data_IF_617078582248
#
_entry.id   IF_617078582248
#
_cell.length_a   1.000
_cell.length_b   1.000
_cell.length_c   1.000
_cell.angle_alpha   90.00
_cell.angle_beta   90.00
_cell.angle_gamma   90.00
#
_symmetry.space_group_name_H-M   'P 1'
#
loop_
_entity.id
_entity.type
_entity.pdbx_description
1 polymer ?
#
# COMPACT_ATOMS: atom_id res chain seq x y z
N UNK A 1 40.72 -10.88 -1.93
CA UNK A 1 39.74 -11.40 -2.68
C UNK A 1 38.97 -12.04 -1.88
N UNK A 2 37.49 -11.88 -1.98
CA UNK A 2 36.56 -11.94 -1.29
C UNK A 2 35.40 -13.20 -1.82
N UNK A 3 34.77 -14.17 -0.42
CA UNK A 3 34.38 -15.39 -0.27
C UNK A 3 33.34 -15.46 -1.96
N UNK A 4 33.58 -15.99 -2.87
CA UNK A 4 32.60 -16.25 -4.29
C UNK A 4 31.31 -17.19 -3.70
N UNK A 5 31.77 -18.10 -2.32
CA UNK A 5 30.67 -18.41 -1.63
C UNK A 5 29.70 -17.57 -1.35
N UNK A 6 30.18 -16.54 -0.40
CA UNK A 6 29.54 -15.67 0.35
C UNK A 6 28.57 -14.98 -0.46
N UNK A 7 29.51 -14.21 -1.67
CA UNK A 7 28.51 -13.82 -2.79
C UNK A 7 27.41 -14.88 -3.41
N UNK A 8 27.41 -15.79 -3.70
CA UNK A 8 26.10 -16.49 -4.53
C UNK A 8 24.87 -16.93 -3.33
N UNK A 9 25.70 -17.01 -1.99
CA UNK A 9 24.70 -17.43 -1.09
C UNK A 9 23.86 -16.38 -1.29
N UNK A 10 24.43 -15.06 -0.71
CA UNK A 10 23.84 -13.52 -0.88
C UNK A 10 22.71 -13.17 -2.35
N UNK A 11 23.21 -13.24 -3.11
CA UNK A 11 22.65 -13.52 -4.59
C UNK A 11 21.62 -14.21 -4.57
N UNK A 12 21.84 -15.87 -4.24
CA UNK A 12 20.75 -16.39 -4.10
C UNK A 12 19.68 -16.25 -3.39
N UNK A 13 19.82 -15.50 -2.09
CA UNK A 13 19.20 -15.55 -0.57
C UNK A 13 18.09 -14.20 -1.81
N UNK A 14 19.07 -12.69 -2.29
CA UNK A 14 17.99 -11.48 -2.90
C UNK A 14 16.84 -12.39 -3.93
N UNK A 15 17.50 -12.98 -4.79
CA UNK A 15 16.98 -13.61 -6.24
C UNK A 15 15.60 -13.94 -5.38
N UNK A 16 15.69 -14.95 -4.41
CA UNK A 16 14.50 -15.44 -3.71
C UNK A 16 13.40 -14.43 -2.85
N UNK A 17 14.15 -13.77 -2.28
CA UNK A 17 12.98 -12.89 -1.69
C UNK A 17 12.40 -12.18 -3.30
N UNK A 18 12.71 -11.83 -4.40
CA UNK A 18 12.56 -11.03 -5.55
C UNK A 18 11.16 -11.78 -5.88
N UNK A 19 11.77 -13.48 -6.31
CA UNK A 19 10.51 -14.51 -6.76
C UNK A 19 9.30 -14.42 -5.79
N UNK A 20 9.46 -13.83 -4.41
CA UNK A 20 8.24 -13.73 -3.51
C UNK A 20 7.82 -12.49 -3.20
N UNK A 21 8.69 -11.37 -3.09
CA UNK A 21 8.32 -10.30 -2.88
C UNK A 21 6.36 -9.84 -2.74
N UNK A 22 6.30 -9.62 -4.13
CA UNK A 22 5.00 -9.54 -4.44
C UNK A 22 3.39 -10.55 -3.71
N UNK A 23 3.99 -11.63 -3.12
CA UNK A 23 2.81 -12.43 -2.47
C UNK A 23 2.20 -11.65 -1.49
N UNK A 24 2.73 -11.45 -0.66
CA UNK A 24 1.66 -9.92 0.27
C UNK A 24 0.94 -9.30 -0.48
N UNK A 25 1.50 -8.39 -1.12
CA UNK A 25 0.69 -7.11 -1.91
C UNK A 25 -0.34 -7.88 -2.62
N UNK A 26 -0.46 -9.39 -3.45
CA UNK A 26 -1.59 -9.74 -3.72
C UNK A 26 -2.30 -10.26 -2.99
N UNK A 27 -2.16 -10.70 -2.24
CA UNK A 27 -3.38 -11.17 -0.55
C UNK A 27 -3.45 -9.50 0.10
N UNK A 28 -3.16 -8.86 0.25
CA UNK A 28 -3.55 -7.68 0.71
C UNK A 28 -5.01 -7.13 0.09
N UNK A 29 -4.01 -7.25 -1.63
CA UNK A 29 -5.40 -6.78 -2.47
C UNK A 29 -6.96 -7.67 -2.37
N UNK A 30 -6.29 -8.81 -2.33
CA UNK A 30 -7.73 -9.56 -2.43
C UNK A 30 -8.63 -9.74 -1.04
N UNK A 31 -7.55 -9.43 0.15
CA UNK A 31 -8.00 -9.03 1.32
C UNK A 31 -9.43 -8.01 1.75
N UNK A 32 -8.56 -6.75 0.78
CA UNK A 32 -9.12 -5.59 0.84
C UNK A 32 -10.14 -5.25 -0.31
N UNK A 33 -10.08 -5.84 -1.39
CA UNK A 33 -10.94 -5.87 -2.65
C UNK A 33 -10.71 -4.19 -2.96
N UNK A 34 -9.99 -3.57 -2.64
CA UNK A 34 -9.52 -2.21 -3.25
C UNK A 34 -8.05 -1.80 -3.25
N UNK A 35 -7.81 -1.28 -4.39
CA UNK A 35 -6.52 -1.11 -5.13
C UNK A 35 -6.19 0.36 -4.95
N UNK A 36 -6.87 1.09 -3.83
CA UNK A 36 -6.55 2.81 -3.93
C UNK A 36 -5.50 2.73 -3.23
N UNK A 37 -4.54 3.37 -3.76
CA UNK A 37 -2.95 3.90 -4.07
C UNK A 37 -1.82 3.11 -4.19
N UNK A 38 -2.43 1.82 -4.70
CA UNK A 38 -1.15 1.19 -5.85
C UNK A 38 -2.08 1.63 -7.30
N UNK A 39 -0.65 2.35 -7.90
CA UNK A 39 -1.04 2.82 -9.67
C UNK A 39 -1.25 1.24 -10.34
N UNK A 40 -1.78 1.23 -11.42
CA UNK A 40 -1.78 0.16 -12.46
C UNK A 40 -1.06 0.39 -13.27
N UNK A 41 -0.84 1.55 -13.13
CA UNK A 41 0.35 2.03 -14.51
C UNK A 41 1.98 0.84 -14.18
N UNK A 42 2.19 1.31 -12.45
CA UNK A 42 3.49 0.89 -11.94
C UNK A 42 3.23 -0.80 -12.02
N UNK A 43 2.39 -1.59 -11.91
CA UNK A 43 2.26 -2.80 -11.93
C UNK A 43 2.28 -3.43 -13.66
N UNK A 44 1.98 -2.90 -14.50
CA UNK A 44 1.85 -2.44 -15.74
C UNK A 44 3.49 -2.74 -16.84
N UNK A 45 4.23 -1.19 -16.22
CA UNK A 45 5.39 -1.05 -16.57
C UNK A 45 6.41 -1.83 -16.20
N UNK A 46 6.06 -2.99 -14.92
CA UNK A 46 6.58 -4.00 -14.56
C UNK A 46 6.19 -5.29 -15.16
N UNK A 47 5.59 -5.56 -15.83
CA UNK A 47 5.22 -6.86 -16.55
C UNK A 47 5.37 -6.50 -17.86
N UNK A 48 5.73 -5.46 -18.39
CA UNK A 48 6.64 -5.14 -19.90
C UNK A 48 8.27 -5.25 -19.48
N UNK A 49 8.40 -4.63 -18.28
CA UNK A 49 9.91 -4.73 -17.91
C UNK A 49 10.14 -6.38 -17.80
N UNK A 50 9.48 -7.22 -17.22
CA UNK A 50 9.99 -8.55 -17.38
C UNK A 50 10.32 -9.16 -18.64
N UNK A 51 9.46 -8.89 -19.77
CA UNK A 51 9.78 -10.03 -20.89
C UNK A 51 10.96 -9.14 -21.77
N UNK A 52 11.92 -8.02 -21.32
CA UNK A 52 13.52 -7.93 -22.04
C UNK A 52 14.62 -8.63 -20.61
N UNK A 53 14.05 -8.50 -19.53
CA UNK A 53 14.18 -9.47 -18.28
C UNK A 53 14.43 -10.56 -18.80
N UNK A 54 13.19 -11.42 -19.08
CA UNK A 54 13.14 -12.91 -19.43
C UNK A 54 14.10 -13.41 -20.90
N UNK A 55 14.11 -12.55 -21.96
CA UNK A 55 14.95 -12.68 -22.79
C UNK A 55 16.11 -13.02 -22.56
N UNK A 56 16.96 -11.67 -21.71
CA UNK A 56 18.33 -11.40 -21.13
C UNK A 56 18.40 -12.83 -20.23
N UNK A 57 18.00 -12.75 -19.38
CA UNK A 57 18.28 -13.85 -18.47
C UNK A 57 18.74 -15.21 -19.51
N UNK A 58 17.31 -15.92 -20.20
CA UNK A 58 17.39 -17.02 -20.87
C UNK A 58 18.20 -17.24 -21.95
N UNK A 59 18.94 -15.98 -22.60
CA UNK A 59 20.13 -15.64 -23.74
C UNK A 59 21.36 -15.73 -22.82
N UNK A 60 21.57 -15.10 -21.62
CA UNK A 60 22.80 -15.28 -20.95
C UNK A 60 22.86 -16.48 -20.26
N UNK A 61 21.95 -17.15 -19.74
CA UNK A 61 21.53 -18.43 -19.14
C UNK A 61 22.90 -18.51 -18.16
N UNK A 62 22.58 -17.45 -17.09
CA UNK A 62 23.68 -17.68 -15.53
C UNK A 62 23.23 -18.83 -14.87
N UNK A 63 21.99 -19.56 -14.37
CA UNK A 63 21.48 -20.09 -13.49
C UNK A 63 20.34 -20.24 -13.81
N UNK A 64 20.10 -21.52 -13.24
CA UNK A 64 17.98 -21.64 -13.60
C UNK A 64 17.29 -20.74 -12.84
N UNK A 65 18.09 -20.21 -11.84
CA UNK A 65 17.25 -19.42 -10.82
C UNK A 65 17.14 -18.16 -11.07
N UNK A 66 17.98 -17.55 -11.80
CA UNK A 66 17.85 -16.20 -12.61
C UNK A 66 17.20 -16.54 -13.51
N UNK A 67 16.91 -17.03 -14.33
CA UNK A 67 15.93 -17.50 -15.39
C UNK A 67 14.48 -17.81 -15.46
N UNK A 68 14.74 -18.31 -14.20
CA UNK A 68 12.80 -17.84 -13.25
C UNK A 68 12.38 -16.94 -12.57
N UNK A 69 13.22 -16.50 -12.52
CA UNK A 69 13.01 -15.09 -11.66
C UNK A 69 11.97 -14.21 -12.24
N UNK A 70 12.58 -13.62 -13.25
CA UNK A 70 11.72 -12.43 -14.22
C UNK A 70 10.39 -12.81 -14.72
N UNK A 71 10.33 -14.03 -14.89
CA UNK A 71 8.70 -14.94 -15.24
C UNK A 71 7.78 -14.72 -14.01
N UNK A 72 7.96 -15.24 -13.24
CA UNK A 72 8.04 -15.58 -11.91
C UNK A 72 7.20 -13.83 -11.03
N UNK A 73 8.10 -12.76 -11.66
CA UNK A 73 8.14 -11.55 -11.52
C UNK A 73 6.99 -10.79 -12.17
N UNK A 74 6.93 -11.09 -13.71
CA UNK A 74 5.87 -11.20 -14.90
C UNK A 74 4.38 -11.01 -14.27
N UNK A 75 4.23 -12.85 -13.66
CA UNK A 75 3.06 -13.19 -13.80
C UNK A 75 2.73 -12.65 -12.24
N UNK A 76 3.47 -12.09 -11.04
CA UNK A 76 2.45 -11.71 -9.74
C UNK A 76 2.36 -10.38 -10.39
N UNK A 77 3.16 -10.04 -11.46
CA UNK A 77 2.91 -8.12 -11.50
C UNK A 77 1.88 -8.64 -12.35
N UNK A 78 1.45 -9.47 -13.24
CA UNK A 78 0.15 -9.57 -13.99
C UNK A 78 -0.99 -9.57 -13.41
N UNK A 79 -1.16 -10.60 -12.13
CA UNK A 79 -2.34 -10.95 -11.47
C UNK A 79 -2.26 -9.51 -10.39
N UNK A 80 -1.38 -8.63 -10.15
CA UNK A 80 -1.46 -7.22 -9.11
C UNK A 80 -2.45 -6.70 -9.76
N UNK A 81 -1.91 -6.31 -11.42
CA UNK A 81 -2.04 -5.41 -12.16
C UNK A 81 -3.42 -5.92 -12.78
N UNK A 82 -4.23 -7.22 -12.73
CA UNK A 82 -5.16 -7.60 -13.12
C UNK A 82 -6.07 -7.21 -12.20
N UNK A 83 -5.80 -7.23 -10.35
CA UNK A 83 -6.60 -6.67 -9.45
C UNK A 83 -6.36 -5.00 -9.52
N UNK A 84 -5.82 -4.36 -9.50
CA UNK A 84 -5.68 -3.23 -9.90
C UNK A 84 -6.98 -2.65 -11.04
N UNK A 85 -7.00 -3.66 -11.99
CA UNK A 85 -8.01 -3.08 -12.89
C UNK A 85 -9.72 -3.30 -12.57
N UNK A 86 -10.02 -4.85 -11.07
CA UNK A 86 -10.81 -4.97 -11.36
C UNK A 86 -11.13 -4.73 -10.18
N UNK A 87 -10.61 -4.41 -8.58
CA UNK A 87 -11.14 -3.73 -7.48
C UNK A 87 -10.79 -2.22 -7.92
N UNK A 88 -12.24 -1.32 -6.76
CA UNK A 88 -11.29 -0.11 -6.97
C UNK A 88 -10.08 0.53 -6.93
N UNK A 89 -10.01 1.98 -7.46
CA UNK A 89 -10.91 2.66 -8.36
C UNK A 89 -11.21 2.39 -9.71
N UNK A 90 -10.94 1.61 -10.43
CA UNK A 90 -10.74 1.81 -11.97
C UNK A 90 -12.09 0.48 -12.28
N UNK A 91 -12.19 -0.61 -11.73
CA UNK A 91 -13.51 -1.55 -11.86
C UNK A 91 -14.05 -1.83 -12.95
N UNK A 92 -12.75 -2.46 -13.60
CA UNK A 92 -13.30 -2.47 -15.26
C UNK A 92 -14.07 -3.97 -15.55
N UNK A 93 -14.23 -4.09 -16.59
CA UNK A 93 -15.55 -4.90 -17.09
C UNK A 93 -14.67 -6.67 -16.74
N UNK A 94 -14.98 -7.43 -16.68
CA UNK A 94 -14.11 -8.40 -16.69
C UNK A 94 -13.76 -9.00 -18.07
N UNK A 95 -14.44 -9.06 -19.09
CA UNK A 95 -14.76 -9.28 -20.02
C UNK A 95 -12.92 -8.33 -21.02
N UNK A 96 -12.64 -7.08 -20.80
CA UNK A 96 -11.87 -5.94 -21.24
C UNK A 96 -10.77 -6.11 -20.45
N UNK A 97 -10.67 -6.91 -19.05
CA UNK A 97 -9.74 -7.10 -18.31
C UNK A 97 -8.78 -8.37 -18.93
N UNK A 98 -10.01 -9.43 -19.63
CA UNK A 98 -9.26 -10.90 -19.59
C UNK A 98 -8.75 -10.74 -20.86
N UNK A 99 -9.29 -9.57 -22.21
CA UNK A 99 -8.74 -9.36 -23.35
C UNK A 99 -7.45 -8.73 -22.76
N UNK A 100 -7.55 -7.67 -22.53
CA UNK A 100 -6.22 -7.13 -21.90
C UNK A 100 -5.05 -7.83 -21.54
N UNK A 101 -5.32 -9.00 -20.76
CA UNK A 101 -4.49 -9.85 -19.67
C UNK A 101 -3.83 -11.17 -21.03
N UNK A 102 -4.96 -11.29 -21.86
CA UNK A 102 -4.57 -12.37 -22.72
C UNK A 102 -3.20 -11.72 -24.29
N UNK A 103 -4.58 -10.19 -24.29
CA UNK A 103 -3.04 -9.42 -25.31
C UNK A 103 -1.96 -9.51 -25.18
N UNK A 104 -1.84 -9.18 -23.16
CA UNK A 104 -0.67 -8.38 -23.34
C UNK A 104 0.59 -10.25 -22.83
N UNK A 105 0.03 -10.97 -22.69
CA UNK A 105 0.55 -12.20 -22.61
C UNK A 105 0.86 -12.97 -24.14
N UNK A 106 0.46 -12.95 -25.12
CA UNK A 106 0.73 -13.47 -26.09
C UNK A 106 1.61 -12.53 -26.50
N UNK A 107 1.85 -10.95 -26.86
CA UNK A 107 2.86 -10.08 -26.99
C UNK A 107 4.26 -10.91 -26.26
N UNK A 108 4.03 -10.55 -25.03
CA UNK A 108 4.64 -11.25 -24.05
C UNK A 108 5.79 -12.43 -24.22
N UNK A 109 4.68 -13.61 -24.61
CA UNK A 109 5.51 -14.73 -25.41
C UNK A 109 5.89 -15.08 -26.63
N UNK A 110 5.45 -14.34 -27.21
CA UNK A 110 5.80 -13.78 -28.97
C UNK A 110 6.89 -13.10 -29.17
N UNK A 111 7.00 -12.64 -28.59
CA UNK A 111 8.45 -11.33 -28.14
C UNK A 111 9.59 -12.16 -27.27
N UNK A 112 9.39 -13.23 -26.25
CA UNK A 112 10.39 -14.09 -25.95
C UNK A 112 10.75 -14.87 -26.65
N UNK A 113 10.20 -15.89 -27.26
CA UNK A 113 10.23 -16.93 -27.84
C UNK A 113 10.91 -16.55 -28.85
N UNK A 114 10.42 -15.47 -30.09
CA UNK A 114 11.08 -14.67 -30.79
C UNK A 114 12.50 -14.17 -30.58
N UNK A 115 12.59 -13.36 -29.67
CA UNK A 115 13.83 -13.14 -29.43
C UNK A 115 14.89 -14.25 -29.16
N UNK A 116 14.82 -15.14 -28.11
CA UNK A 116 15.68 -16.02 -27.47
C UNK A 116 15.78 -17.01 -28.70
N UNK A 117 15.02 -17.47 -29.42
CA UNK A 117 15.26 -18.29 -30.57
C UNK A 117 16.46 -17.48 -31.64
N UNK A 118 16.36 -16.45 -31.98
CA UNK A 118 17.08 -15.71 -32.35
C UNK A 118 18.29 -15.31 -32.37
N UNK A 119 18.17 -14.76 -31.18
CA UNK A 119 19.47 -14.11 -30.49
C UNK A 119 20.70 -15.32 -29.44
N UNK A 120 19.67 -16.05 -29.29
CA UNK A 120 20.70 -17.25 -28.55
C UNK A 120 21.82 -18.11 -29.25
N UNK A 121 21.54 -18.22 -30.55
CA UNK A 121 22.72 -18.80 -31.61
C UNK A 121 23.58 -17.80 -31.97
N UNK A 122 23.36 -16.57 -31.70
CA UNK A 122 24.46 -15.31 -31.56
C UNK A 122 25.13 -15.17 -30.61
N UNK A 123 24.14 -14.98 -29.81
CA UNK A 123 25.38 -15.20 -28.02
C UNK A 123 25.78 -16.39 -27.99
N UNK A 124 25.41 -17.48 -28.56
CA UNK A 124 26.71 -18.76 -28.49
C UNK A 124 27.89 -18.50 -29.40
N UNK A 125 27.65 -17.89 -30.09
CA UNK A 125 28.61 -17.66 -31.14
C UNK A 125 30.03 -16.01 -30.44
N UNK A 126 29.62 -15.96 -29.59
CA UNK A 126 30.06 -14.98 -28.65
C UNK A 126 29.67 -13.40 -29.55
N UNK A 127 28.84 -13.49 -29.74
CA UNK A 127 28.20 -11.67 -30.04
C UNK A 127 27.36 -11.27 -28.80
N UNK A 128 28.03 -10.92 -27.94
CA UNK A 128 26.75 -10.53 -25.99
C UNK A 128 26.20 -9.19 -27.02
N UNK A 129 26.82 -7.83 -27.63
CA UNK A 129 25.79 -6.53 -27.45
C UNK A 129 24.26 -7.11 -27.44
N UNK A 130 24.10 -7.55 -28.35
CA UNK A 130 22.47 -7.38 -28.38
C UNK A 130 21.64 -7.67 -27.12
N UNK A 131 22.44 -8.92 -26.51
CA UNK A 131 21.95 -9.39 -25.38
C UNK A 131 21.64 -8.20 -23.96
N UNK A 132 22.80 -7.02 -24.18
CA UNK A 132 22.48 -5.91 -23.30
C UNK A 132 21.75 -4.81 -23.49
N UNK A 133 21.58 -4.73 -24.81
CA UNK A 133 20.29 -4.43 -24.78
C UNK A 133 19.17 -4.35 -23.98
N UNK A 134 18.66 -5.76 -24.07
CA UNK A 134 17.50 -5.79 -23.33
C UNK A 134 18.09 -6.30 -22.00
N UNK A 135 19.14 -6.26 -21.09
CA UNK A 135 19.21 -5.52 -19.70
C UNK A 135 18.94 -4.82 -19.55
N UNK A 136 19.52 -3.91 -20.10
CA UNK A 136 19.80 -2.10 -19.80
C UNK A 136 18.24 -1.65 -20.13
N UNK A 137 17.68 -1.93 -21.34
CA UNK A 137 16.18 -1.79 -21.29
C UNK A 137 14.94 -2.07 -20.26
N UNK A 138 15.37 -3.53 -19.86
CA UNK A 138 14.54 -3.55 -18.46
C UNK A 138 14.93 -3.24 -17.78
N UNK A 139 16.32 -2.88 -17.09
CA UNK A 139 16.55 -1.70 -15.64
C UNK A 139 15.86 -0.57 -15.90
N UNK A 140 15.78 0.35 -17.60
CA UNK A 140 15.19 1.27 -17.04
C UNK A 140 13.82 1.20 -17.07
N UNK A 141 13.06 0.30 -17.66
CA UNK A 141 11.64 0.22 -17.23
C UNK A 141 11.53 -0.20 -16.20
N UNK A 142 12.45 -0.86 -15.57
CA UNK A 142 11.82 -1.90 -13.80
C UNK A 142 11.38 0.23 -13.23
N UNK A 143 13.30 0.83 -12.87
CA UNK A 143 12.85 2.15 -12.60
C UNK A 143 11.86 3.29 -12.96
N UNK A 144 11.89 3.23 -14.48
CA UNK A 144 10.12 3.62 -14.27
C UNK A 144 9.02 3.06 -13.71
N UNK A 145 9.03 2.16 -14.27
CA UNK A 145 7.72 1.38 -13.01
C UNK A 145 7.66 1.96 -11.90
N UNK A 146 8.62 2.38 -10.91
CA UNK A 146 8.71 2.89 -9.52
C UNK A 146 8.19 4.51 -9.36
N UNK A 147 8.29 5.07 -10.64
CA UNK A 147 7.39 6.12 -10.78
C UNK A 147 6.35 6.69 -10.31
N UNK A 148 5.36 5.99 -10.75
CA UNK A 148 3.90 6.19 -10.43
C UNK A 148 3.30 6.16 -8.74
N UNK A 149 3.89 5.37 -7.75
CA UNK A 149 3.91 5.91 -6.66
C UNK A 149 4.58 6.79 -6.32
N UNK A 150 5.26 7.05 -6.72
CA UNK A 150 5.89 8.91 -6.00
C UNK A 150 5.05 10.05 -6.67
N UNK A 151 4.09 9.98 -7.73
CA UNK A 151 3.46 10.55 -7.68
C UNK A 151 1.79 11.22 -7.27
N UNK A 152 1.33 9.41 -6.65
CA UNK A 152 0.52 8.99 -5.57
C UNK A 152 0.93 9.80 -4.33
N UNK A 153 2.31 9.26 -3.80
CA UNK A 153 2.83 10.26 -2.73
C UNK A 153 2.86 11.57 -2.64
N UNK A 154 3.31 12.12 -3.85
CA UNK A 154 2.69 13.60 -4.17
C UNK A 154 1.91 14.10 -3.76
N UNK A 155 0.87 13.86 -4.59
CA UNK A 155 -0.57 14.11 -4.65
C UNK A 155 -1.29 13.76 -3.31
N UNK A 156 -1.02 12.90 -2.33
CA UNK A 156 -1.49 12.56 -0.73
C UNK A 156 -0.30 12.98 0.37
N UNK A 157 0.30 14.33 -0.27
CA UNK A 157 1.05 14.81 0.82
C UNK A 157 2.28 13.85 1.81
N UNK A 158 2.58 13.06 0.97
CA UNK A 158 3.78 11.91 1.71
C UNK A 158 3.16 10.72 2.20
N UNK A 159 1.45 10.38 2.05
CA UNK A 159 0.88 9.36 2.96
C UNK A 159 1.24 8.14 1.77
N UNK A 160 1.80 6.84 2.42
CA UNK A 160 1.73 5.77 1.28
C UNK A 160 0.16 5.16 1.48
N UNK A 161 -0.36 4.96 0.37
CA UNK A 161 -1.95 3.67 0.55
C UNK A 161 -1.43 3.09 -0.28
N UNK A 162 -2.61 2.01 -0.17
CA UNK A 162 -2.49 0.82 -1.24
C UNK A 162 -1.09 -0.35 -1.49
N UNK A 163 -0.11 0.46 -0.57
CA UNK A 163 1.34 -0.17 -1.27
C UNK A 163 1.70 -1.26 0.09
N UNK A 164 2.05 -2.61 0.81
CA UNK A 164 1.69 -3.47 1.71
C UNK A 164 2.93 -3.15 1.90
N UNK A 165 3.55 -2.74 3.31
CA UNK A 165 5.14 -2.60 3.77
C UNK A 165 6.13 -3.84 3.62
N UNK A 166 5.06 -4.78 3.91
CA UNK A 166 5.79 -6.43 3.67
C UNK A 166 6.44 -6.69 2.53
N UNK A 167 5.46 -6.29 1.36
CA UNK A 167 5.90 -6.02 0.38
C UNK A 167 7.13 -5.30 -0.17
N UNK A 168 6.81 -4.33 0.41
CA UNK A 168 8.06 -3.28 -0.17
C UNK A 168 9.18 -3.49 1.00
N UNK A 169 9.44 -4.40 1.89
CA UNK A 169 10.64 -4.41 2.77
C UNK A 169 10.46 -5.49 2.32
N UNK A 170 10.48 -7.14 1.38
CA UNK A 170 10.72 -7.90 1.17
C UNK A 170 11.72 -7.50 -0.39
N UNK A 171 10.96 -6.57 -1.34
CA UNK A 171 11.79 -6.46 -2.24
C UNK A 171 13.01 -5.27 -2.00
N UNK A 172 13.08 -4.52 -1.25
CA UNK A 172 14.37 -4.05 -0.54
C UNK A 172 15.33 -4.72 -0.30
N UNK A 173 14.64 -5.76 0.63
CA UNK A 173 15.62 -6.66 1.10
C UNK A 173 16.69 -7.28 -0.19
N UNK A 174 16.27 -7.74 -1.19
CA UNK A 174 16.40 -8.20 -2.16
C UNK A 174 17.36 -7.15 -3.00
N UNK A 175 16.92 -6.11 -2.97
CA UNK A 175 17.84 -5.24 -3.37
C UNK A 175 19.46 -4.99 -2.78
N UNK A 176 19.18 -4.55 -1.19
CA UNK A 176 20.59 -4.54 -0.78
C UNK A 176 21.43 -5.72 -0.29
N UNK A 177 20.32 -7.16 -0.06
CA UNK A 177 21.59 -8.23 -0.29
C UNK A 177 22.12 -8.51 -1.71
N UNK A 178 21.72 -7.94 -2.60
CA UNK A 178 22.31 -8.03 -3.75
C UNK A 178 23.34 -6.72 -4.40
N UNK A 179 23.09 -6.03 -3.38
CA UNK A 179 24.95 -4.83 -3.44
C UNK A 179 25.44 -5.41 -2.90
N UNK A 180 25.19 -6.12 -1.80
CA UNK A 180 26.22 -6.46 -0.73
C UNK A 180 26.75 -8.11 -1.21
N UNK A 181 26.30 -8.84 -1.89
CA UNK A 181 26.54 -9.51 -3.22
C UNK A 181 27.46 -9.63 -3.78
N UNK A 182 27.53 -8.05 -5.00
CA UNK A 182 28.49 -7.51 -5.77
C UNK A 182 29.11 -7.20 -5.67
N UNK A 183 29.39 -6.39 -4.50
CA UNK A 183 30.64 -5.75 -3.32
C UNK A 183 31.31 -6.87 -3.00
N UNK A 184 30.94 -8.24 -2.41
CA UNK A 184 31.07 -9.01 -1.88
C UNK A 184 32.12 -9.85 -3.16
N UNK A 185 31.49 -9.78 -4.12
CA UNK A 185 32.01 -10.82 -5.56
C UNK A 185 32.59 -9.96 -6.64
N UNK A 186 32.08 -10.96 -7.82
CA UNK A 186 32.74 -9.76 -8.97
C UNK A 186 32.09 -8.91 -9.32
N UNK A 187 32.52 -7.31 -9.10
CA UNK A 187 31.97 -6.14 -9.13
C UNK A 187 31.09 -6.00 -11.13
N UNK A 188 29.74 -6.59 -11.22
CA UNK A 188 28.70 -6.39 -12.06
C UNK A 188 28.57 -4.59 -12.13
N UNK A 189 28.96 -3.71 -12.46
CA UNK A 189 28.52 -2.34 -13.09
C UNK A 189 27.30 -2.06 -13.23
N UNK A 190 26.41 -2.85 -13.61
CA UNK A 190 25.45 -2.57 -14.63
C UNK A 190 24.01 -2.93 -13.43
N UNK A 191 24.46 -4.33 -12.94
CA UNK A 191 24.21 -4.58 -11.94
C UNK A 191 23.78 -3.47 -10.72
N UNK A 192 24.76 -3.10 -10.11
CA UNK A 192 24.87 -2.49 -9.08
C UNK A 192 24.47 -1.17 -9.33
N UNK A 193 24.16 -0.82 -10.45
CA UNK A 193 23.73 0.87 -10.33
C UNK A 193 22.07 0.58 -10.51
N UNK A 194 21.15 -0.91 -10.72
CA UNK A 194 19.93 -0.65 -11.12
C UNK A 194 19.81 -1.21 -9.54
N UNK A 195 20.77 -1.72 -8.45
CA UNK A 195 19.88 -1.96 -7.32
C UNK A 195 19.83 -0.83 -6.48
N UNK A 196 21.04 0.08 -6.71
CA UNK A 196 21.42 1.34 -6.22
C UNK A 196 20.19 1.98 -6.44
N UNK A 197 19.46 2.01 -7.52
CA UNK A 197 18.47 2.77 -7.88
C UNK A 197 17.15 2.31 -7.34
N UNK A 198 17.41 1.39 -7.41
CA UNK A 198 15.86 0.35 -7.13
C UNK A 198 16.01 0.90 -5.45
N UNK A 199 16.71 0.11 -4.53
CA UNK A 199 16.90 0.52 -3.00
C UNK A 199 16.84 1.97 -2.88
N UNK A 200 17.92 2.81 -3.63
CA UNK A 200 17.14 4.46 -3.33
C UNK A 200 15.95 4.62 -3.43
N UNK A 201 14.82 4.36 -4.56
CA UNK A 201 13.66 4.73 -4.60
C UNK A 201 12.66 3.54 -3.47
N UNK A 202 12.70 2.83 -3.19
CA UNK A 202 12.41 2.40 -2.28
C UNK A 202 12.63 3.33 -0.64
N UNK A 203 13.96 2.90 -0.56
CA UNK A 203 14.05 3.67 0.88
C UNK A 203 13.08 5.34 1.07
N UNK A 204 13.16 5.96 -0.50
CA UNK A 204 12.74 7.05 -0.53
C UNK A 204 11.12 7.26 -0.46
N UNK A 205 10.62 5.61 -1.08
CA UNK A 205 8.69 5.76 -0.27
C UNK A 205 8.70 5.06 1.46
N UNK A 206 9.76 4.50 1.94
CA UNK A 206 9.94 4.24 3.12
C UNK A 206 10.05 5.34 3.93
N UNK A 207 11.26 6.89 3.49
CA UNK A 207 11.27 7.85 4.17
C UNK A 207 9.85 9.00 4.49
N UNK A 208 9.37 8.53 2.90
CA UNK A 208 8.19 9.44 2.97
C UNK A 208 7.25 9.13 3.78
N UNK A 209 6.69 7.58 3.99
CA UNK A 209 5.72 6.96 5.17
C UNK A 209 6.74 7.65 6.62
N UNK A 210 7.75 7.45 6.83
CA UNK A 210 8.15 7.93 7.99
C UNK A 210 7.93 9.32 8.31
N UNK A 211 7.94 9.97 7.06
CA UNK A 211 8.07 11.65 7.71
C UNK A 211 6.73 12.02 7.96
N UNK A 212 5.81 11.20 7.14
CA UNK A 212 3.98 11.39 6.96
C UNK A 212 4.09 11.58 8.71
N UNK A 213 4.48 9.79 9.33
CA UNK A 213 3.96 9.44 10.84
C UNK A 213 4.51 10.09 11.57
N UNK A 214 5.79 10.70 11.44
CA UNK A 214 6.68 11.96 12.20
C UNK A 214 5.68 13.05 12.50
N UNK A 215 5.18 13.67 11.32
CA UNK A 215 4.57 15.08 11.08
C UNK A 215 3.30 14.80 11.56
N UNK A 216 2.13 13.56 11.55
CA UNK A 216 0.83 13.76 12.09
C UNK A 216 0.80 13.05 13.50
N UNK A 217 1.63 11.95 14.11
CA UNK A 217 1.78 11.34 15.60
C UNK A 217 2.41 12.77 16.45
N UNK A 218 3.47 13.43 16.04
CA UNK A 218 4.43 14.65 16.63
C UNK A 218 2.95 15.47 16.60
N UNK A 219 2.34 16.63 15.53
CA UNK A 219 1.40 17.09 15.18
C UNK A 219 0.35 17.23 16.13
N UNK A 220 -0.01 15.76 16.66
CA UNK A 220 -1.36 15.10 17.53
C UNK A 220 -1.29 15.11 18.69
N UNK A 221 0.09 14.67 18.92
CA UNK A 221 0.91 14.77 20.57
C UNK A 221 1.23 16.38 20.74
N UNK A 222 1.34 17.38 20.13
CA UNK A 222 1.85 19.06 20.02
C UNK A 222 0.07 19.45 20.44
N UNK A 223 -0.95 19.15 19.86
CA UNK A 223 -2.10 19.42 20.15
C UNK A 223 -3.16 19.02 21.23
N UNK A 224 -2.53 17.90 21.71
CA UNK A 224 -2.75 17.57 22.95
C UNK A 224 -2.66 17.85 24.44
N UNK A 225 -1.13 18.09 24.08
CA UNK A 225 -0.32 18.74 25.23
C UNK A 225 -0.75 20.16 25.47
N UNK A 226 -1.15 21.05 24.04
CA UNK A 226 -1.07 22.50 23.73
C UNK A 226 -2.80 22.72 24.37
N UNK A 227 -3.63 21.41 24.28
CA UNK A 227 -5.05 21.72 24.79
C UNK A 227 -5.16 20.88 26.17
N UNK A 228 -4.03 20.46 26.47
CA UNK A 228 -3.89 19.70 28.29
C UNK A 228 -3.42 21.60 28.94
N UNK A 229 -2.37 22.31 28.56
CA UNK A 229 -1.93 23.28 29.01
C UNK A 229 -2.65 24.53 29.11
N UNK A 230 -3.60 24.80 27.66
CA UNK A 230 -4.60 25.69 27.48
C UNK A 230 -6.06 24.80 28.78
N UNK A 231 -6.31 23.86 28.89
CA UNK A 231 -7.28 23.86 29.51
C UNK A 231 -7.17 23.80 31.42
N UNK A 232 -5.83 23.77 31.52
CA UNK A 232 -5.20 24.27 32.90
C UNK A 232 -4.89 25.63 33.00
N UNK A 233 -4.70 26.52 31.83
CA UNK A 233 -4.38 27.86 31.82
C UNK A 233 -6.14 28.32 32.23
N UNK A 234 -7.29 27.49 31.50
CA UNK A 234 -8.41 28.30 32.00
C UNK A 234 -9.06 27.83 32.96
N UNK A 235 -8.70 26.45 33.74
CA UNK A 235 -9.23 26.72 35.14
C UNK A 235 -8.34 27.33 36.41
N UNK A 236 -7.18 27.65 35.56
CA UNK A 236 -6.53 28.94 36.88
C UNK A 236 -6.76 29.74 36.71
N UNK A 237 -7.35 30.48 35.21
CA UNK A 237 -7.85 31.92 35.47
C UNK A 237 -9.80 31.59 35.84
N UNK A 238 -10.36 30.44 36.13
CA UNK A 238 -11.68 30.94 36.75
C UNK A 238 -11.42 30.64 38.32
N UNK A 239 -10.50 30.41 38.74
CA UNK A 239 -10.00 30.01 39.83
C UNK A 239 -9.55 31.37 40.62
N UNK A 240 -10.00 32.26 40.33
CA UNK A 240 -9.55 33.71 40.93
C UNK A 240 -10.25 33.72 42.17
N UNK A 241 -9.42 33.04 43.25
CA UNK A 241 -9.29 33.37 45.01
C UNK A 241 -8.32 34.18 45.03
N UNK A 242 -8.88 35.75 45.00
CA UNK A 242 -7.75 36.62 45.83
C UNK A 242 -7.47 36.18 47.07
N UNK A 243 -6.21 36.08 48.14
CA UNK A 243 -5.52 35.17 49.09
C UNK A 243 -5.81 36.25 50.44
N UNK A 244 -7.16 35.41 50.94
CA UNK A 244 -7.87 36.23 52.16
C UNK A 244 -9.26 35.85 52.61
N UNK A 245 -8.90 34.12 52.85
CA UNK A 245 -9.52 33.39 53.83
C UNK A 245 -10.97 32.12 53.18
N UNK A 246 -9.73 31.20 53.49
CA UNK A 246 -10.45 29.82 53.74
C UNK A 246 -9.77 28.56 54.00
N UNK A 247 -9.27 28.93 55.56
CA UNK A 247 -8.50 27.49 56.22
C UNK A 247 -9.71 26.86 56.38
N UNK A 248 -10.98 26.80 56.16
CA UNK A 248 -12.03 25.50 56.52
C UNK A 248 -12.61 24.87 55.08
N UNK A 249 -11.52 23.96 54.37
CA UNK A 249 -12.24 22.98 53.31
C UNK A 249 -10.97 22.32 53.23
N UNK A 250 -10.49 22.15 53.67
CA UNK A 250 -9.14 21.01 53.86
C UNK A 250 -9.73 19.86 54.73
N UNK A 251 -10.93 19.55 54.83
CA UNK A 251 -11.63 18.25 55.46
C UNK A 251 -13.03 17.88 54.48
N UNK A 252 -12.56 17.11 53.99
CA UNK A 252 -13.46 16.05 53.18
C UNK A 252 -13.30 16.41 51.57
N UNK A 253 -12.64 15.29 50.52
CA UNK A 253 -12.79 14.53 50.15
C UNK A 253 -11.27 13.52 49.75
N UNK A 254 -10.94 13.35 50.00
CA UNK A 254 -10.21 12.00 49.82
C UNK A 254 -10.49 10.74 49.18
N UNK A 255 -9.90 10.10 47.81
CA UNK A 255 -10.80 9.32 46.96
C UNK A 255 -11.44 9.33 45.88
N UNK A 256 -10.90 8.93 44.83
CA UNK A 256 -9.79 7.91 44.58
C UNK A 256 -10.53 7.78 42.92
N UNK A 257 -9.43 7.50 42.01
CA UNK A 257 -9.63 6.29 40.76
C UNK A 257 -10.40 6.36 39.53
N UNK A 258 -9.56 6.88 38.86
CA UNK A 258 -9.68 6.25 37.09
C UNK A 258 -10.37 6.07 36.03
N UNK A 259 -9.32 6.61 35.11
CA UNK A 259 -9.09 6.92 33.69
C UNK A 259 -9.88 6.04 32.77
N UNK A 260 -10.81 6.10 31.66
CA UNK A 260 -10.83 5.41 30.11
C UNK A 260 -11.24 5.90 29.03
N UNK A 261 -10.00 6.30 28.24
CA UNK A 261 -10.35 6.35 26.59
C UNK A 261 -11.22 5.50 25.73
N UNK A 262 -11.56 5.73 24.51
CA UNK A 262 -11.64 6.29 23.41
C UNK A 262 -12.41 6.07 22.46
N UNK A 263 -13.04 7.29 21.59
CA UNK A 263 -12.83 6.96 19.59
C UNK A 263 -14.23 6.68 19.53
N UNK A 264 -14.75 7.41 18.58
CA UNK A 264 -15.99 7.12 17.14
C UNK A 264 -15.31 7.32 16.01
N UNK A 265 -15.20 6.29 14.89
CA UNK A 265 -14.94 6.96 13.50
C UNK A 265 -16.43 6.38 12.99
N UNK A 266 -16.72 7.41 12.06
CA UNK A 266 -17.86 7.19 10.71
C UNK A 266 -17.35 7.05 9.55
N UNK A 267 -17.67 6.31 9.26
CA UNK A 267 -17.58 5.81 7.56
C UNK A 267 -19.26 5.83 7.01
N UNK A 268 -20.03 5.97 6.10
CA UNK A 268 -21.08 6.30 5.50
C UNK A 268 -20.42 5.41 3.94
N UNK A 269 -21.40 4.49 3.85
CA UNK A 269 -21.65 4.01 2.30
C UNK A 269 -23.06 3.74 1.91
N UNK A 270 -23.54 4.13 0.97
CA UNK A 270 -24.01 4.09 0.07
C UNK A 270 -25.18 2.68 -0.24
N UNK A 271 -26.13 2.38 -0.60
CA UNK A 271 -26.79 1.85 -2.30
C UNK A 271 -28.07 1.92 -2.32
N UNK A 272 -28.88 2.85 -3.12
CA UNK A 272 -29.78 2.45 -4.40
C UNK A 272 -31.02 1.26 -4.71
N UNK A 273 -32.18 1.60 -4.85
CA UNK A 273 -32.73 0.50 -5.46
C UNK A 273 -33.59 1.31 -7.09
N UNK A 274 -33.70 0.66 -7.69
CA UNK A 274 -34.40 0.56 -8.85
C UNK A 274 -36.03 0.18 -8.77
N UNK A 275 -37.07 0.57 -9.24
CA UNK A 275 -37.87 -0.02 -10.20
C UNK A 275 -39.58 1.07 -10.43
N UNK A 276 -39.46 1.21 -12.00
CA UNK A 276 -41.04 1.60 -12.35
C UNK A 276 -41.88 1.87 -11.97
N UNK A 277 -43.46 2.54 -12.04
CA UNK A 277 -44.34 3.30 -12.66
C UNK A 277 -44.87 4.22 -11.89
N UNK A 278 -45.17 5.04 -13.50
CA UNK A 278 -46.16 6.15 -13.24
C UNK A 278 -47.18 6.51 -12.53
N UNK A 279 -47.39 8.09 -12.49
CA UNK A 279 -48.21 8.98 -12.44
C UNK A 279 -48.88 9.34 -11.04
N UNK A 280 -48.97 10.65 -10.78
CA UNK A 280 -49.74 11.59 -10.69
C UNK A 280 -49.90 12.11 -8.64
N UNK A 281 -49.07 13.06 -8.43
CA UNK A 281 -49.35 14.19 -7.76
C UNK A 281 -50.71 14.10 -6.58
N UNK A 282 -50.19 13.47 -4.98
CA UNK A 282 -50.72 13.85 -4.08
C UNK A 282 -49.77 14.50 -2.71
N UNK A 283 -49.91 15.95 -2.79
CA UNK A 283 -49.58 16.52 -1.59
C UNK A 283 -50.18 15.61 -0.21
N UNK A 284 -49.28 14.64 0.22
CA UNK A 284 -49.79 14.57 1.92
C UNK A 284 -48.81 14.14 3.02
N UNK A 285 -48.60 15.15 4.04
CA UNK A 285 -47.63 15.09 4.91
C UNK A 285 -47.57 13.79 5.29
N UNK A 286 -46.56 13.41 5.78
CA UNK A 286 -46.37 11.60 6.51
C UNK A 286 -45.75 11.99 7.51
N UNK A 287 -46.43 11.50 8.73
CA UNK A 287 -46.14 11.68 9.84
C UNK A 287 -44.68 10.70 10.37
N UNK A 288 -43.28 11.05 10.74
CA UNK A 288 -42.38 10.02 10.84
C UNK A 288 -42.08 9.71 12.50
N UNK A 289 -42.44 8.30 12.62
CA UNK A 289 -42.49 8.19 14.20
C UNK A 289 -40.66 8.05 13.99
N UNK A 290 -39.83 8.57 15.14
CA UNK A 290 -38.94 7.92 14.88
C UNK A 290 -38.72 7.17 16.46
N UNK A 291 -38.15 5.67 16.27
CA UNK A 291 -37.50 5.18 16.81
C UNK A 291 -36.45 5.52 17.44
N UNK A 292 -35.77 5.49 18.50
CA UNK A 292 -34.90 5.54 19.18
C UNK A 292 -34.81 4.27 20.17
N UNK A 293 -34.16 3.07 20.02
CA UNK A 293 -33.86 1.90 21.02
C UNK A 293 -32.76 2.48 21.73
N UNK A 294 -32.27 2.79 23.23
CA UNK A 294 -31.50 3.17 23.50
C UNK A 294 -30.81 1.81 24.35
N UNK A 295 -29.59 1.11 23.48
CA UNK A 295 -29.37 0.19 24.72
C UNK A 295 -28.56 0.31 25.59
N UNK A 296 -28.48 -0.04 26.91
CA UNK A 296 -27.83 0.51 27.97
C UNK A 296 -27.00 -1.10 28.78
N UNK A 297 -25.55 -0.54 29.12
CA UNK A 297 -24.91 -2.02 29.37
C UNK A 297 -24.47 -1.80 31.02
N UNK A 298 -25.06 -2.43 32.12
CA UNK A 298 -24.19 -2.25 33.11
C UNK A 298 -23.75 -3.48 33.40
N UNK A 299 -22.81 -4.29 33.58
CA UNK A 299 -22.24 -5.08 34.42
C UNK A 299 -22.75 -6.62 33.68
N UNK A 300 -22.30 -6.46 32.11
CA UNK A 300 -22.22 -7.76 31.80
C UNK A 300 -23.64 -8.44 31.07
N UNK A 301 -24.89 -7.99 31.33
CA UNK A 301 -26.37 -8.43 31.16
C UNK A 301 -27.14 -7.15 30.41
N UNK A 302 -27.24 -7.57 29.01
CA UNK A 302 -28.16 -6.57 27.96
C UNK A 302 -29.51 -6.61 28.18
N UNK A 303 -30.23 -5.61 29.42
CA UNK A 303 -31.61 -5.43 29.37
C UNK A 303 -31.86 -4.29 27.91
N UNK A 304 -33.04 -4.73 27.22
CA UNK A 304 -34.01 -3.61 26.46
C UNK A 304 -34.63 -3.50 26.92
N UNK A 305 -34.86 -1.70 27.14
CA UNK A 305 -35.87 -0.75 27.40
C UNK A 305 -36.77 0.19 26.23
N UNK A 306 -37.49 -0.51 25.78
CA UNK A 306 -38.69 0.67 24.85
C UNK A 306 -38.98 1.60 25.96
N UNK A 307 -39.31 2.73 25.23
CA UNK A 307 -39.76 4.04 26.06
C UNK A 307 -40.13 5.06 24.62
N UNK A 308 -41.48 5.22 24.26
CA UNK A 308 -41.75 6.06 23.20
C UNK A 308 -42.22 7.21 23.50
N UNK A 309 -41.45 7.99 23.00
CA UNK A 309 -41.54 9.83 23.19
C UNK A 309 -42.18 10.68 21.79
N UNK A 310 -43.13 10.82 21.78
CA UNK A 310 -43.85 11.73 20.01
C UNK A 310 -43.52 13.45 20.78
N UNK A 311 -42.64 13.65 20.00
CA UNK A 311 -42.76 15.46 19.93
C UNK A 311 -43.32 15.70 18.07
N UNK A 312 -44.25 16.59 18.17
CA UNK A 312 -45.09 16.53 16.66
C UNK A 312 -44.03 17.94 16.44
N UNK A 313 -43.04 18.16 15.64
CA UNK A 313 -43.21 19.62 14.80
C UNK A 313 -43.84 19.86 13.24
N UNK A 314 -44.40 21.09 13.97
CA UNK A 314 -45.58 21.61 12.86
C UNK A 314 -45.08 22.83 12.05
N UNK A 315 -44.73 22.16 10.93
CA UNK A 315 -44.21 22.76 9.49
C UNK A 315 -43.48 24.17 9.84
#
# INVERSE_FOLDING_TARGET
MISDEASTILGTIATVCWCIQLIPQIIYNYKRKDCTGLPPLMMFLWVISGIPFGIYFCISAPNIILQIQPHLFMIFCAVSFAQTLYYPPCQMNRLKIAAIMLTTTLIDVGLEVGFIIWLKPLYQKGTKWPDLIFGISASILLAVGLLPPYFELFKRKGRVVGINFLFLFVDSLGAWLSIVSVIVGTMDVMGIILYCIVAGMELGIFASHFIWCCRFKWLRKNKETDNELSSVEYHEKESGETPDNLNSKIEMSKDGTSHSFQSHTKELHHVVTDHDTDNEIIDNIEEFEVYSTTVQTIHGVTMQNSSINTESIRI
#
